data_IF_971719687597
#
_entry.id   IF_971719687597
#
_cell.length_a   1.000
_cell.length_b   1.000
_cell.length_c   1.000
_cell.angle_alpha   90.00
_cell.angle_beta   90.00
_cell.angle_gamma   90.00
#
_symmetry.space_group_name_H-M   'P 1'
#
loop_
_entity.id
_entity.type
_entity.pdbx_description
1 polymer ?
#
# COMPACT_ATOMS: atom_id res chain seq x y z
N UNK A 1 4.66 -8.14 46.84
CA UNK A 1 5.55 -7.97 45.93
C UNK A 1 5.13 -7.68 44.16
N UNK A 2 4.94 -6.12 43.95
CA UNK A 2 4.29 -6.20 42.62
C UNK A 2 5.41 -6.97 41.61
N UNK A 3 4.51 -7.69 40.62
CA UNK A 3 5.23 -7.88 39.72
C UNK A 3 4.91 -6.84 38.38
N UNK A 4 6.10 -6.17 37.46
CA UNK A 4 5.56 -5.31 36.43
C UNK A 4 4.68 -6.07 35.36
N UNK A 5 3.71 -5.92 35.08
CA UNK A 5 3.16 -6.43 34.10
C UNK A 5 3.77 -5.89 32.67
N UNK A 6 4.57 -7.27 31.92
CA UNK A 6 5.48 -6.73 30.71
C UNK A 6 4.54 -6.05 30.11
N UNK A 7 4.47 -4.93 29.30
CA UNK A 7 4.13 -4.29 28.36
C UNK A 7 4.35 -4.93 26.89
N UNK A 8 3.27 -5.73 26.58
CA UNK A 8 2.93 -6.32 25.61
C UNK A 8 3.35 -5.21 24.42
N UNK A 9 4.07 -4.71 23.45
CA UNK A 9 4.03 -3.75 22.52
C UNK A 9 3.75 -4.54 21.54
N UNK A 10 2.50 -4.42 20.85
CA UNK A 10 1.53 -5.12 20.36
C UNK A 10 2.60 -4.61 19.00
N UNK A 11 3.61 -4.84 18.61
CA UNK A 11 4.18 -5.18 16.94
C UNK A 11 3.40 -4.96 16.58
N UNK A 12 3.09 -3.26 15.56
CA UNK A 12 2.48 -3.34 14.77
C UNK A 12 3.30 -4.04 13.70
N UNK A 13 2.71 -5.35 13.48
CA UNK A 13 3.83 -6.77 12.58
C UNK A 13 3.61 -5.98 10.89
N UNK A 14 4.35 -5.75 10.56
CA UNK A 14 4.87 -5.11 9.09
C UNK A 14 4.24 -6.22 8.34
N UNK A 15 3.35 -5.62 7.29
CA UNK A 15 2.56 -6.98 6.64
C UNK A 15 4.13 -8.09 5.73
N UNK A 16 3.98 -8.79 5.46
CA UNK A 16 5.35 -9.08 4.39
C UNK A 16 5.27 -8.33 3.23
N UNK A 17 6.43 -7.53 3.14
CA UNK A 17 6.95 -6.79 2.26
C UNK A 17 6.78 -5.25 2.59
N UNK A 18 6.16 -5.04 3.38
CA UNK A 18 5.94 -3.65 4.61
C UNK A 18 7.23 -3.39 4.56
N UNK A 19 7.83 -1.82 4.44
CA UNK A 19 9.83 -1.76 4.74
C UNK A 19 9.63 -0.44 5.52
N UNK A 20 10.24 0.05 6.05
CA UNK A 20 10.32 0.71 7.04
C UNK A 20 11.93 1.61 6.25
N UNK A 21 11.73 2.78 6.14
CA UNK A 21 12.80 3.66 5.25
C UNK A 21 13.88 4.27 6.33
N UNK A 22 15.19 3.46 5.46
CA UNK A 22 16.05 3.57 6.59
C UNK A 22 16.85 5.45 6.66
N UNK A 23 16.68 6.16 5.98
CA UNK A 23 16.68 7.38 6.69
C UNK A 23 15.92 8.07 7.37
N UNK A 24 14.59 8.30 7.30
CA UNK A 24 13.42 8.54 8.54
C UNK A 24 12.49 7.64 9.05
N UNK A 25 12.81 6.15 9.45
CA UNK A 25 12.44 5.57 10.09
C UNK A 25 10.42 5.05 9.50
N UNK A 26 10.17 5.94 8.34
CA UNK A 26 8.79 5.83 8.59
C UNK A 26 8.57 4.61 7.90
N UNK A 27 7.46 4.08 7.75
CA UNK A 27 6.33 2.86 7.39
C UNK A 27 5.98 2.95 6.27
N UNK A 28 6.43 2.30 5.31
CA UNK A 28 5.86 2.19 3.90
C UNK A 28 5.02 1.27 3.45
N UNK A 29 4.47 0.74 2.62
CA UNK A 29 3.83 0.09 1.78
C UNK A 29 4.45 -1.26 1.17
N UNK A 30 4.18 -1.92 0.95
CA UNK A 30 5.13 -3.11 -0.13
C UNK A 30 5.41 -2.78 -1.56
N UNK A 31 3.59 -2.34 -1.97
CA UNK A 31 3.87 -1.42 -3.23
C UNK A 31 4.67 -0.23 -3.58
N UNK A 32 5.23 0.41 -2.60
CA UNK A 32 6.13 1.86 -2.39
C UNK A 32 7.52 1.35 -3.47
N UNK A 33 7.72 1.97 -4.16
CA UNK A 33 9.32 1.94 -4.44
C UNK A 33 9.91 3.34 -4.07
N UNK A 34 9.49 4.27 -3.15
CA UNK A 34 9.90 5.35 -2.65
C UNK A 34 9.30 5.49 -1.53
N UNK A 35 9.97 5.87 -0.22
CA UNK A 35 9.13 6.78 1.02
C UNK A 35 8.47 7.77 0.71
N UNK A 36 7.32 7.53 1.66
CA UNK A 36 6.29 8.55 1.02
C UNK A 36 6.87 9.28 1.89
N UNK A 37 7.34 9.66 3.11
CA UNK A 37 7.95 10.73 3.66
C UNK A 37 9.14 11.57 3.07
N UNK A 38 10.06 10.72 2.69
CA UNK A 38 11.69 11.08 2.34
C UNK A 38 11.57 11.17 0.95
N UNK A 39 10.72 10.63 0.17
CA UNK A 39 11.27 9.82 -0.90
C UNK A 39 12.45 9.14 -0.95
N UNK A 40 13.34 8.59 -0.05
CA UNK A 40 14.61 7.86 -0.57
C UNK A 40 13.97 6.82 -1.34
N UNK A 41 14.73 6.05 -1.66
CA UNK A 41 14.72 4.42 -2.74
C UNK A 41 14.10 3.61 -1.50
N UNK A 42 13.43 2.83 -1.46
CA UNK A 42 13.13 0.72 -0.95
C UNK A 42 14.40 0.32 -1.36
N UNK A 43 15.41 0.24 -0.25
CA UNK A 43 16.54 -0.85 -0.14
C UNK A 43 15.87 -2.12 -0.47
N UNK A 44 15.16 -2.73 -0.60
CA UNK A 44 14.40 -4.18 -0.89
C UNK A 44 13.33 -3.72 -1.69
N UNK A 45 13.16 -4.00 -3.17
CA UNK A 45 11.77 -3.65 -3.95
C UNK A 45 11.34 -4.74 -3.59
N UNK A 46 10.18 -5.63 -3.71
CA UNK A 46 9.81 -6.40 -3.73
C UNK A 46 9.25 -6.85 -4.82
N UNK A 47 9.17 -8.20 -5.57
CA UNK A 47 8.63 -7.83 -6.81
C UNK A 47 6.99 -7.26 -6.75
N UNK A 48 6.37 -6.80 -5.76
CA UNK A 48 5.48 -5.91 -5.84
C UNK A 48 5.08 -4.69 -5.87
N UNK A 49 6.63 -3.99 -5.79
CA UNK A 49 6.98 -2.82 -5.63
C UNK A 49 6.58 -2.06 -7.03
N UNK A 50 6.17 -1.18 -6.84
CA UNK A 50 5.86 -0.01 -8.12
C UNK A 50 3.94 -0.86 -8.83
N UNK A 51 3.51 -2.05 -8.71
CA UNK A 51 2.48 -2.99 -8.94
C UNK A 51 1.57 -2.22 -7.54
N UNK A 52 0.96 -2.04 -8.34
CA UNK A 52 -0.44 -1.95 -7.84
C UNK A 52 -1.02 -3.54 -7.20
N UNK A 53 -1.77 -3.27 -6.39
CA UNK A 53 -2.48 -4.82 -6.08
C UNK A 53 -2.57 -5.53 -7.18
N UNK A 54 -2.38 -6.77 -7.61
CA UNK A 54 -2.52 -7.26 -9.34
C UNK A 54 -3.95 -7.83 -9.50
N UNK A 55 -3.89 -6.65 -10.53
CA UNK A 55 -5.15 -6.51 -11.04
C UNK A 55 -6.12 -7.95 -11.09
N UNK A 56 -7.19 -7.49 -9.67
CA UNK A 56 -8.41 -8.41 -9.15
C UNK A 56 -8.83 -8.85 -10.37
N UNK A 57 -9.17 -9.61 -10.80
CA UNK A 57 -9.94 -9.97 -12.27
C UNK A 57 -11.55 -8.93 -11.56
N UNK A 58 -11.34 -8.33 -12.88
CA UNK A 58 -12.39 -6.89 -12.29
C UNK A 58 -13.51 -7.24 -11.10
N UNK A 59 -13.82 -6.75 -10.24
CA UNK A 59 -15.13 -7.02 -9.42
C UNK A 59 -16.16 -7.21 -10.40
N UNK A 60 -17.21 -8.21 -11.01
CA UNK A 60 -18.25 -7.93 -11.53
C UNK A 60 -18.99 -6.52 -11.96
N UNK A 61 -18.70 -6.01 -13.13
CA UNK A 61 -19.08 -4.76 -13.19
C UNK A 61 -18.17 -3.54 -12.89
N UNK A 62 -17.39 -3.60 -12.66
CA UNK A 62 -15.85 -2.38 -12.03
C UNK A 62 -16.10 -2.41 -13.85
N UNK A 63 -15.22 -1.01 -14.21
CA UNK A 63 -15.20 -0.30 -15.61
C UNK A 63 -14.24 0.19 -15.78
N UNK A 64 -13.43 0.60 -17.14
CA UNK A 64 -12.09 1.14 -16.93
C UNK A 64 -13.12 2.46 -17.94
N UNK A 65 -12.75 3.42 -18.02
CA UNK A 65 -13.06 5.19 -18.09
C UNK A 65 -12.44 4.62 -19.72
N UNK A 66 -13.12 4.84 -20.78
CA UNK A 66 -12.30 4.93 -22.35
C UNK A 66 -11.55 5.97 -22.45
N UNK A 67 -11.82 7.28 -21.98
CA UNK A 67 -10.64 8.31 -21.73
C UNK A 67 -9.52 8.63 -21.66
N UNK A 68 -9.68 8.20 -20.16
CA UNK A 68 -8.52 8.75 -19.10
C UNK A 68 -8.06 7.36 -18.58
N UNK A 69 -8.65 5.91 -19.15
CA UNK A 69 -8.04 4.64 -18.21
C UNK A 69 -7.86 4.59 -16.85
N UNK A 70 -9.09 5.12 -16.31
CA UNK A 70 -8.92 5.15 -14.40
C UNK A 70 -9.97 4.16 -14.52
N UNK A 71 -9.59 3.46 -13.19
CA UNK A 71 -10.70 2.39 -12.67
C UNK A 71 -12.02 3.10 -12.01
N UNK A 72 -12.69 2.72 -12.28
CA UNK A 72 -14.40 2.79 -11.87
C UNK A 72 -14.91 1.84 -11.48
N UNK A 73 -15.15 2.03 -9.87
CA UNK A 73 -16.20 1.44 -9.40
C UNK A 73 -17.98 0.58 -10.18
N UNK A 74 -18.16 -0.44 -9.62
CA UNK A 74 -19.86 -0.91 -10.82
C UNK A 74 -20.81 0.01 -10.38
N UNK A 75 -20.68 0.85 -9.24
CA UNK A 75 -21.91 1.65 -8.74
C UNK A 75 -21.79 3.18 -9.52
N UNK A 76 -20.80 3.08 -10.52
CA UNK A 76 -20.20 4.33 -11.01
C UNK A 76 -20.62 4.36 -12.68
N UNK A 77 -21.50 5.43 -13.19
CA UNK A 77 -22.27 5.79 -14.42
C UNK A 77 -20.91 6.36 -14.73
N UNK A 78 -20.60 7.32 -14.31
CA UNK A 78 -19.92 8.30 -14.82
C UNK A 78 -18.19 7.98 -14.14
N UNK A 79 -16.90 8.32 -15.42
CA UNK A 79 -15.64 8.12 -14.51
C UNK A 79 -15.36 9.44 -13.39
N UNK A 80 -14.81 8.64 -12.13
CA UNK A 80 -14.64 9.64 -11.46
C UNK A 80 -13.51 11.07 -11.14
N UNK A 81 -12.22 10.40 -12.14
CA UNK A 81 -11.66 11.15 -13.19
C UNK A 81 -11.49 12.22 -13.75
N UNK A 82 -12.91 12.10 -14.73
CA UNK A 82 -13.13 12.94 -16.15
C UNK A 82 -14.07 13.65 -15.19
#
# INVERSE_FOLDING_TARGET
MLVPFPLQAKSRQLRPGDWNCFNCSFHNFASRLYCFKCNAENPNPGPQAGQGPPAQPFSHGDWMCPSCNFHNYSSRMHCKKC
#
